data_IF_261221974117
#
_entry.id   IF_261221974117
#
_cell.length_a   1.000
_cell.length_b   1.000
_cell.length_c   1.000
_cell.angle_alpha   90.00
_cell.angle_beta   90.00
_cell.angle_gamma   90.00
#
_symmetry.space_group_name_H-M   'P 1'
#
loop_
_entity.id
_entity.type
_entity.pdbx_description
1 polymer ?
#
# COMPACT_ATOMS: atom_id res chain seq x y z
N UNK A 1 -91.69 1.49 -12.92
CA UNK A 1 -91.15 2.38 -13.10
C UNK A 1 -89.72 2.04 -14.02
N UNK A 2 -89.70 2.68 -14.75
CA UNK A 2 -88.31 2.76 -15.92
C UNK A 2 -87.75 3.73 -15.47
N UNK A 3 -86.20 2.88 -15.45
CA UNK A 3 -84.98 3.76 -14.88
C UNK A 3 -84.03 3.53 -16.19
N UNK A 4 -83.80 4.01 -17.04
CA UNK A 4 -82.97 4.12 -17.62
C UNK A 4 -81.20 4.56 -17.03
N UNK A 5 -80.22 4.26 -17.52
CA UNK A 5 -78.98 3.99 -16.98
C UNK A 5 -78.03 3.96 -18.26
N UNK A 6 -77.56 5.48 -19.00
CA UNK A 6 -76.39 5.89 -18.87
C UNK A 6 -75.29 4.86 -20.02
N UNK A 7 -75.04 5.57 -21.34
CA UNK A 7 -73.70 5.89 -21.83
C UNK A 7 -72.40 4.50 -21.67
N UNK A 8 -72.11 4.58 -21.95
CA UNK A 8 -70.42 3.64 -22.02
C UNK A 8 -69.90 3.66 -23.43
N UNK A 9 -69.08 4.86 -23.69
CA UNK A 9 -67.93 4.84 -24.73
C UNK A 9 -67.94 3.43 -25.72
N UNK A 10 -67.69 4.24 -26.74
CA UNK A 10 -66.76 3.27 -27.88
C UNK A 10 -65.38 3.69 -28.03
N UNK A 11 -64.72 2.22 -27.27
CA UNK A 11 -63.49 2.21 -27.45
C UNK A 11 -63.01 0.99 -27.62
N UNK A 12 -62.78 0.34 -28.67
CA UNK A 12 -61.59 -0.61 -29.01
C UNK A 12 -61.51 -1.23 -30.30
N UNK A 13 -61.36 -1.32 -31.21
CA UNK A 13 -60.64 -2.52 -31.98
C UNK A 13 -59.83 -1.40 -33.04
N UNK A 14 -58.39 -1.53 -32.40
CA UNK A 14 -56.83 -1.32 -33.42
C UNK A 14 -56.51 -2.32 -33.66
N UNK A 15 -56.61 -3.42 -34.04
CA UNK A 15 -55.39 -4.57 -34.35
C UNK A 15 -54.32 -4.23 -35.05
N UNK A 16 -53.39 -4.26 -33.85
CA UNK A 16 -52.23 -3.62 -34.24
C UNK A 16 -51.35 -5.08 -34.41
N UNK A 17 -51.26 -5.40 -36.10
CA UNK A 17 -50.57 -6.07 -36.59
C UNK A 17 -49.24 -6.22 -36.05
N UNK A 18 -48.66 -6.73 -34.66
CA UNK A 18 -47.18 -6.73 -34.69
C UNK A 18 -47.00 -8.07 -36.46
N UNK A 19 -46.58 -7.37 -36.81
CA UNK A 19 -45.37 -8.04 -37.55
C UNK A 19 -44.14 -8.88 -36.81
N UNK A 20 -44.39 -9.61 -36.44
CA UNK A 20 -42.90 -10.14 -36.24
C UNK A 20 -41.65 -10.62 -36.92
N UNK A 21 -40.65 -9.10 -37.15
CA UNK A 21 -39.85 -9.68 -37.90
C UNK A 21 -39.20 -10.51 -37.06
N UNK A 22 -38.59 -11.46 -37.38
CA UNK A 22 -37.65 -12.51 -36.81
C UNK A 22 -36.19 -11.61 -37.05
N UNK A 23 -35.46 -10.97 -36.73
CA UNK A 23 -34.11 -10.49 -36.66
C UNK A 23 -33.74 -11.55 -36.59
N UNK A 24 -33.32 -13.06 -37.63
CA UNK A 24 -32.17 -13.43 -38.58
C UNK A 24 -30.83 -12.72 -37.65
N UNK A 25 -30.48 -12.76 -36.78
CA UNK A 25 -29.07 -11.65 -36.64
C UNK A 25 -28.38 -13.00 -37.53
N UNK A 26 -28.08 -12.20 -38.50
CA UNK A 26 -26.96 -12.94 -39.32
C UNK A 26 -25.78 -13.67 -38.18
N UNK A 27 -25.67 -15.06 -38.84
CA UNK A 27 -24.25 -15.75 -38.40
C UNK A 27 -23.14 -14.71 -38.17
N UNK A 28 -22.69 -15.04 -36.74
CA UNK A 28 -20.80 -14.42 -36.88
C UNK A 28 -20.43 -15.22 -38.02
N UNK A 29 -19.74 -14.65 -38.84
CA UNK A 29 -18.47 -14.64 -39.85
C UNK A 29 -17.83 -15.87 -38.96
N UNK A 30 -17.57 -16.90 -40.00
CA UNK A 30 -16.82 -18.05 -39.93
C UNK A 30 -15.01 -17.75 -39.26
N UNK A 31 -14.72 -18.00 -37.63
CA UNK A 31 -13.32 -17.46 -37.49
C UNK A 31 -11.92 -18.14 -37.78
N UNK A 32 -12.01 -18.95 -38.87
CA UNK A 32 -10.82 -19.30 -39.49
C UNK A 32 -11.17 -19.97 -41.10
N UNK A 33 -10.84 -19.12 -42.06
CA UNK A 33 -11.22 -20.18 -43.24
C UNK A 33 -10.01 -21.35 -43.44
N UNK A 34 -9.72 -22.14 -42.37
CA UNK A 34 -8.43 -22.80 -42.03
C UNK A 34 -8.94 -24.30 -42.65
N UNK A 35 -10.02 -24.61 -43.08
CA UNK A 35 -10.29 -26.20 -43.70
C UNK A 35 -10.63 -25.55 -44.91
N UNK A 36 -9.63 -24.66 -45.81
CA UNK A 36 -10.23 -24.34 -47.55
C UNK A 36 -9.69 -25.18 -48.22
N UNK A 37 -10.03 -25.38 -49.45
CA UNK A 37 -9.30 -26.97 -50.01
C UNK A 37 -8.32 -25.82 -51.17
N UNK A 38 -7.31 -26.53 -50.73
CA UNK A 38 -6.03 -26.02 -51.89
C UNK A 38 -6.59 -26.17 -53.38
N UNK A 39 -6.25 -24.42 -53.72
CA UNK A 39 -6.28 -24.27 -54.93
C UNK A 39 -5.21 -23.95 -55.88
N UNK A 40 -5.36 -25.11 -57.10
CA UNK A 40 -3.88 -25.00 -57.74
C UNK A 40 -3.48 -23.58 -58.29
N UNK A 41 -2.27 -23.92 -59.85
CA UNK A 41 -2.52 -22.34 -60.45
C UNK A 41 -3.48 -23.01 -61.47
N UNK A 42 -4.65 -21.39 -61.96
CA UNK A 42 -5.03 -21.46 -62.64
C UNK A 42 -6.72 -21.87 -62.21
N UNK A 43 -6.85 -22.04 -60.85
CA UNK A 43 -8.02 -21.77 -59.70
C UNK A 43 -7.93 -21.16 -58.83
N UNK A 44 -9.21 -20.74 -58.71
CA UNK A 44 -9.63 -19.34 -57.91
C UNK A 44 -10.34 -20.19 -56.69
N UNK A 45 -9.84 -19.60 -55.30
CA UNK A 45 -10.47 -19.99 -54.20
C UNK A 45 -11.02 -18.94 -53.49
N UNK A 46 -12.59 -19.18 -53.86
CA UNK A 46 -13.56 -18.66 -53.30
C UNK A 46 -14.00 -18.74 -51.74
N UNK A 47 -14.22 -17.62 -51.00
CA UNK A 47 -14.01 -17.47 -49.31
C UNK A 47 -16.01 -16.61 -49.15
N UNK A 48 -16.78 -17.15 -49.14
CA UNK A 48 -17.94 -16.65 -48.86
C UNK A 48 -18.35 -16.32 -47.71
N UNK A 49 -18.22 -14.97 -47.52
CA UNK A 49 -18.37 -14.11 -46.60
C UNK A 49 -20.01 -14.47 -45.82
N UNK A 50 -20.79 -14.15 -46.87
CA UNK A 50 -22.47 -14.14 -46.13
C UNK A 50 -22.59 -15.62 -45.46
N UNK A 51 -22.60 -16.84 -46.72
CA UNK A 51 -22.52 -17.99 -46.34
C UNK A 51 -21.78 -18.94 -45.28
N UNK A 52 -20.11 -17.95 -45.05
CA UNK A 52 -19.50 -18.63 -44.01
C UNK A 52 -19.07 -20.01 -44.48
N UNK A 53 -18.07 -20.15 -45.60
CA UNK A 53 -17.74 -21.60 -46.41
C UNK A 53 -16.58 -20.63 -47.70
N UNK A 54 -16.30 -21.64 -47.83
CA UNK A 54 -14.95 -21.49 -48.80
C UNK A 54 -14.68 -22.62 -49.72
N UNK A 55 -14.27 -22.33 -51.18
CA UNK A 55 -13.92 -23.53 -51.73
C UNK A 55 -13.69 -23.10 -52.95
N UNK A 56 -12.98 -24.32 -54.10
CA UNK A 56 -12.15 -23.76 -54.91
C UNK A 56 -13.13 -23.17 -56.00
N UNK A 57 -13.02 -22.61 -57.38
CA UNK A 57 -13.90 -22.60 -58.85
C UNK A 57 -12.94 -22.47 -59.69
N UNK A 58 -13.55 -22.55 -60.74
CA UNK A 58 -12.17 -22.57 -62.35
C UNK A 58 -11.91 -21.31 -62.20
N UNK A 59 -11.39 -20.86 -63.23
CA UNK A 59 -11.11 -19.42 -63.63
C UNK A 59 -11.82 -18.29 -63.69
N UNK A 60 -12.81 -18.35 -63.68
CA UNK A 60 -14.24 -17.61 -63.63
C UNK A 60 -14.75 -17.53 -62.26
N UNK A 61 -14.68 -16.13 -62.07
CA UNK A 61 -15.82 -16.28 -60.46
C UNK A 61 -17.23 -16.81 -61.06
N UNK A 62 -18.14 -17.47 -59.95
CA UNK A 62 -19.20 -18.41 -60.51
C UNK A 62 -20.08 -17.20 -60.19
N UNK A 63 -20.84 -16.91 -61.14
CA UNK A 63 -22.08 -15.82 -61.65
C UNK A 63 -23.09 -15.92 -59.84
N UNK A 64 -22.65 -14.21 -59.67
CA UNK A 64 -23.51 -14.57 -58.24
C UNK A 64 -24.88 -14.52 -58.39
N UNK A 65 -25.37 -15.65 -58.61
CA UNK A 65 -26.78 -16.05 -58.69
C UNK A 65 -27.87 -15.34 -57.70
N UNK A 66 -27.13 -15.83 -56.13
CA UNK A 66 -27.70 -15.06 -55.47
C UNK A 66 -27.54 -14.22 -55.04
N UNK A 67 -28.36 -12.77 -55.36
CA UNK A 67 -27.20 -11.48 -55.64
C UNK A 67 -27.26 -10.67 -54.26
N UNK A 68 -27.12 -11.36 -52.93
CA UNK A 68 -27.14 -11.24 -51.56
C UNK A 68 -25.66 -11.88 -50.91
N UNK A 69 -24.57 -12.00 -51.89
CA UNK A 69 -23.47 -13.07 -51.60
C UNK A 69 -22.41 -12.31 -51.69
N UNK A 70 -21.03 -12.28 -50.66
CA UNK A 70 -19.98 -11.45 -50.27
C UNK A 70 -18.82 -12.68 -50.46
N UNK A 71 -17.91 -12.18 -51.78
CA UNK A 71 -16.71 -13.11 -51.59
C UNK A 71 -15.39 -11.93 -51.49
N UNK A 72 -14.57 -12.73 -51.18
CA UNK A 72 -13.12 -12.45 -51.38
C UNK A 72 -12.81 -13.82 -52.38
N UNK A 73 -12.18 -13.33 -53.25
CA UNK A 73 -10.99 -14.27 -54.65
C UNK A 73 -10.15 -13.79 -54.43
N UNK A 74 -9.44 -15.34 -54.19
CA UNK A 74 -7.79 -15.46 -54.43
C UNK A 74 -7.17 -16.16 -55.60
N UNK A 75 -6.79 -15.60 -56.54
CA UNK A 75 -6.02 -16.71 -57.99
C UNK A 75 -4.94 -16.88 -57.34
N UNK A 76 -4.87 -18.18 -58.14
CA UNK A 76 -3.36 -18.47 -58.18
C UNK A 76 -2.76 -18.52 -59.88
N UNK A 77 -2.01 -17.13 -59.78
CA UNK A 77 -1.28 -17.15 -61.33
C UNK A 77 -0.22 -17.85 -61.61
N UNK A 78 0.13 -18.10 -60.77
CA UNK A 78 2.00 -18.58 -61.72
C UNK A 78 2.26 -19.66 -60.04
N UNK A 79 3.28 -20.09 -60.59
CA UNK A 79 4.05 -21.36 -59.50
C UNK A 79 5.32 -20.51 -58.70
N UNK A 80 5.12 -18.75 -59.49
CA UNK A 80 6.35 -18.13 -58.60
C UNK A 80 5.94 -17.52 -57.56
N UNK A 81 4.42 -17.86 -56.99
CA UNK A 81 4.32 -17.38 -56.08
C UNK A 81 3.34 -15.82 -55.88
N UNK A 82 2.74 -15.45 -57.49
CA UNK A 82 1.74 -14.52 -57.69
C UNK A 82 0.73 -15.05 -57.44
N UNK A 83 -0.11 -13.99 -56.62
CA UNK A 83 -1.59 -14.08 -56.55
C UNK A 83 -2.53 -12.92 -56.50
N UNK A 84 -3.22 -13.06 -57.11
CA UNK A 84 -4.61 -11.99 -57.13
C UNK A 84 -5.64 -11.78 -56.53
N UNK A 85 -5.84 -11.34 -55.48
CA UNK A 85 -6.85 -10.92 -54.59
C UNK A 85 -7.75 -9.92 -55.25
N UNK A 86 -9.58 -10.56 -55.27
CA UNK A 86 -10.74 -10.04 -55.85
C UNK A 86 -11.43 -9.80 -54.71
N UNK A 87 -12.00 -8.51 -54.85
CA UNK A 87 -13.30 -8.64 -53.85
C UNK A 87 -14.85 -8.09 -54.74
N UNK A 88 -15.90 -8.78 -54.77
CA UNK A 88 -17.01 -8.85 -54.91
C UNK A 88 -18.03 -8.84 -54.04
N UNK A 89 -18.71 -7.95 -54.42
CA UNK A 89 -20.24 -7.48 -53.18
C UNK A 89 -21.03 -7.88 -53.79
N UNK A 90 -22.01 -8.39 -53.20
CA UNK A 90 -23.40 -8.58 -53.21
C UNK A 90 -24.22 -7.64 -53.56
N UNK A 91 -24.64 -7.04 -54.56
CA UNK A 91 -25.58 -5.64 -54.72
C UNK A 91 -26.91 -5.20 -53.84
N UNK A 92 -27.15 -6.72 -53.13
CA UNK A 92 -28.44 -6.51 -52.53
C UNK A 92 -27.63 -6.97 -50.91
N UNK A 93 -26.41 -7.43 -50.80
CA UNK A 93 -26.21 -7.33 -48.90
C UNK A 93 -25.95 -5.90 -48.90
N UNK A 94 -25.99 -5.37 -47.70
CA UNK A 94 -25.85 -3.98 -46.97
C UNK A 94 -24.67 -4.16 -46.18
N UNK A 95 -24.07 -5.07 -46.51
CA UNK A 95 -22.43 -5.34 -45.26
C UNK A 95 -21.33 -5.45 -45.88
N UNK A 96 -20.84 -3.79 -46.13
CA UNK A 96 -19.82 -3.57 -46.94
C UNK A 96 -18.48 -4.73 -46.77
N UNK A 97 -17.62 -5.02 -47.74
CA UNK A 97 -15.93 -6.00 -47.45
C UNK A 97 -15.24 -4.61 -47.57
N UNK A 98 -14.40 -5.06 -46.50
CA UNK A 98 -12.94 -3.94 -46.28
C UNK A 98 -12.07 -5.16 -45.82
N UNK A 99 -11.01 -5.51 -46.64
CA UNK A 99 -9.79 -6.13 -46.55
C UNK A 99 -8.59 -5.60 -47.59
N UNK A 100 -7.30 -5.88 -47.05
CA UNK A 100 -6.12 -5.67 -47.19
C UNK A 100 -5.20 -7.09 -46.86
N UNK A 101 -4.10 -6.66 -47.76
CA UNK A 101 -3.09 -7.78 -48.24
C UNK A 101 -1.91 -7.21 -47.77
N UNK A 102 -1.15 -8.12 -46.82
CA UNK A 102 -0.15 -7.53 -46.13
C UNK A 102 -0.20 -5.72 -45.74
N UNK A 103 -1.23 -5.62 -45.52
CA UNK A 103 -1.55 -4.06 -44.88
C UNK A 103 -2.26 -3.12 -46.30
N UNK A 104 -1.83 -3.95 -47.81
CA UNK A 104 -2.27 -3.05 -48.66
C UNK A 104 -3.76 -3.29 -48.50
N UNK A 105 -4.61 -1.92 -48.92
CA UNK A 105 -6.25 -2.17 -49.04
C UNK A 105 -6.18 -3.10 -50.43
N UNK A 106 -7.26 -3.63 -50.88
CA UNK A 106 -7.83 -4.29 -52.12
C UNK A 106 -8.97 -3.54 -52.83
N UNK A 107 -8.50 -2.99 -54.03
CA UNK A 107 -9.93 -2.28 -54.38
C UNK A 107 -9.71 -2.07 -55.86
N UNK A 108 -10.55 -2.67 -57.05
CA UNK A 108 -11.18 -3.97 -56.35
C UNK A 108 -10.09 -5.45 -56.42
N UNK A 109 -9.45 -5.29 -57.16
CA UNK A 109 -8.69 -6.67 -57.08
C UNK A 109 -6.77 -6.13 -56.79
N UNK A 110 -5.62 -6.73 -56.20
CA UNK A 110 -4.47 -6.17 -56.16
C UNK A 110 -3.67 -7.62 -56.62
N UNK A 111 -2.56 -7.30 -56.64
CA UNK A 111 -1.72 -8.82 -57.10
C UNK A 111 -0.75 -8.39 -56.48
N UNK A 112 -0.01 -9.77 -55.14
CA UNK A 112 0.50 -9.52 -54.39
C UNK A 112 1.79 -11.17 -54.81
N UNK A 113 2.75 -11.58 -54.47
CA UNK A 113 3.85 -12.36 -54.51
C UNK A 113 3.34 -12.85 -52.87
N UNK A 114 2.79 -14.03 -53.04
CA UNK A 114 2.20 -14.96 -51.69
C UNK A 114 3.72 -16.14 -51.48
N UNK A 115 4.05 -16.29 -51.94
CA UNK A 115 5.66 -17.41 -52.03
C UNK A 115 5.91 -17.96 -50.46
N UNK A 116 5.90 -16.56 -50.14
CA UNK A 116 6.54 -16.60 -48.50
C UNK A 116 5.37 -16.36 -47.29
N UNK A 117 3.97 -16.30 -47.85
CA UNK A 117 2.86 -15.99 -47.05
C UNK A 117 2.28 -14.59 -46.96
N UNK A 118 0.95 -14.50 -47.74
CA UNK A 118 0.11 -13.27 -47.46
C UNK A 118 -0.48 -13.13 -45.57
N UNK A 119 -0.54 -12.39 -45.18
CA UNK A 119 -1.06 -11.72 -44.50
C UNK A 119 -2.92 -11.26 -44.80
N UNK A 120 -3.51 -11.52 -44.55
CA UNK A 120 -5.45 -11.25 -45.11
C UNK A 120 -5.84 -10.58 -43.80
N UNK A 121 -6.66 -9.41 -43.54
CA UNK A 121 -7.03 -8.95 -42.61
C UNK A 121 -8.09 -7.85 -43.13
N UNK A 122 -9.68 -7.78 -42.59
CA UNK A 122 -10.13 -7.07 -42.74
C UNK A 122 -11.46 -6.76 -42.30
N UNK A 123 -12.39 -6.38 -42.75
CA UNK A 123 -13.73 -6.74 -41.89
C UNK A 123 -14.99 -7.09 -43.00
N UNK A 124 -16.38 -7.73 -42.26
CA UNK A 124 -16.98 -7.46 -43.29
C UNK A 124 -18.45 -7.41 -42.37
N UNK A 125 -19.69 -6.13 -42.98
CA UNK A 125 -20.25 -5.50 -42.38
C UNK A 125 -19.85 -4.67 -40.50
N UNK A 126 -18.82 -4.36 -41.02
CA UNK A 126 -17.81 -3.94 -39.16
C UNK A 126 -17.87 -5.39 -38.58
N UNK A 127 -17.90 -6.31 -39.10
CA UNK A 127 -17.54 -7.10 -38.18
C UNK A 127 -15.90 -7.73 -38.48
N UNK A 128 -15.06 -7.70 -37.75
CA UNK A 128 -13.76 -7.89 -38.00
C UNK A 128 -13.49 -9.40 -38.95
N UNK A 129 -12.63 -9.54 -39.48
CA UNK A 129 -12.14 -10.88 -39.98
C UNK A 129 -11.28 -11.11 -39.20
N UNK A 130 -10.64 -12.46 -38.60
CA UNK A 130 -9.90 -13.27 -38.40
C UNK A 130 -8.73 -13.37 -39.16
N UNK A 131 -7.71 -12.57 -39.02
CA UNK A 131 -6.64 -12.71 -39.55
C UNK A 131 -6.14 -14.63 -40.04
N UNK A 132 -5.96 -14.49 -41.31
CA UNK A 132 -5.29 -15.60 -41.88
C UNK A 132 -4.41 -15.33 -42.78
N UNK A 133 -3.88 -16.59 -43.18
CA UNK A 133 -2.43 -16.63 -43.89
C UNK A 133 -2.86 -17.41 -45.23
N UNK A 134 -2.48 -16.61 -46.50
CA UNK A 134 -2.51 -17.43 -47.95
C UNK A 134 -1.05 -17.62 -48.36
N UNK A 135 -0.31 -18.72 -48.07
CA UNK A 135 0.91 -19.00 -48.69
C UNK A 135 0.42 -19.44 -50.48
N UNK A 136 0.62 -18.92 -51.84
CA UNK A 136 1.58 -19.72 -52.81
C UNK A 136 2.41 -20.02 -52.81
N UNK A 137 2.82 -21.88 -52.25
CA UNK A 137 4.01 -22.30 -52.92
C UNK A 137 3.78 -23.82 -53.72
N UNK A 138 5.04 -23.61 -54.36
CA UNK A 138 4.81 -25.25 -55.45
C UNK A 138 3.69 -24.99 -56.53
N UNK A 139 2.94 -24.28 -56.64
CA UNK A 139 2.06 -23.74 -57.70
C UNK A 139 0.65 -24.15 -56.96
N UNK A 140 0.56 -24.54 -55.54
CA UNK A 140 -0.48 -24.58 -54.51
C UNK A 140 -0.23 -23.50 -53.78
N UNK A 141 -1.94 -22.67 -53.65
CA UNK A 141 -2.51 -21.64 -52.81
C UNK A 141 -3.09 -22.72 -51.86
N UNK A 142 -2.25 -22.33 -50.69
CA UNK A 142 -3.69 -22.74 -49.31
C UNK A 142 -3.52 -21.94 -48.29
N UNK A 143 -4.83 -22.07 -47.82
CA UNK A 143 -5.05 -21.33 -46.56
C UNK A 143 -4.22 -21.56 -45.34
N UNK A 144 -3.19 -21.44 -44.84
CA UNK A 144 -2.51 -21.91 -43.46
C UNK A 144 -3.69 -20.80 -42.62
N UNK A 145 -3.69 -22.00 -41.94
CA UNK A 145 -4.57 -21.38 -40.32
C UNK A 145 -3.30 -20.35 -39.79
N UNK A 146 -3.43 -19.13 -39.47
CA UNK A 146 -2.35 -18.30 -38.54
C UNK A 146 -1.55 -18.64 -37.78
N UNK A 147 -0.74 -19.08 -37.86
CA UNK A 147 0.46 -19.38 -37.05
C UNK A 147 0.41 -17.65 -36.37
N UNK A 148 0.28 -17.78 -35.04
CA UNK A 148 0.64 -16.43 -34.16
C UNK A 148 1.25 -15.86 -35.22
N UNK A 149 1.26 -14.13 -35.20
CA UNK A 149 2.04 -13.41 -36.37
C UNK A 149 3.44 -13.05 -35.31
N UNK A 150 4.16 -12.37 -35.33
CA UNK A 150 5.15 -12.05 -34.63
C UNK A 150 4.64 -11.12 -33.54
N UNK A 151 5.29 -11.39 -32.40
CA UNK A 151 5.02 -11.02 -31.19
C UNK A 151 5.02 -9.39 -31.09
N UNK A 152 3.71 -9.06 -30.30
CA UNK A 152 3.45 -7.37 -30.84
C UNK A 152 2.99 -7.09 -29.00
N UNK A 153 2.42 -7.81 -28.45
CA UNK A 153 2.07 -7.54 -26.78
C UNK A 153 2.23 -8.39 -26.00
N UNK A 154 2.98 -7.63 -24.93
CA UNK A 154 2.95 -8.46 -23.42
C UNK A 154 2.03 -8.10 -22.75
N UNK A 155 1.44 -8.45 -21.60
CA UNK A 155 0.35 -8.56 -20.67
C UNK A 155 0.95 -8.94 -19.27
N UNK A 156 0.26 -8.54 -18.40
CA UNK A 156 -0.21 -9.70 -16.77
C UNK A 156 -1.56 -10.25 -16.98
N UNK A 157 -1.37 -11.36 -17.03
CA UNK A 157 -2.52 -11.73 -16.68
C UNK A 157 -3.47 -12.39 -15.12
N UNK A 158 -2.11 -12.86 -14.62
CA UNK A 158 -2.26 -12.90 -13.01
C UNK A 158 -1.15 -12.44 -12.24
N UNK A 159 -1.81 -13.06 -10.83
CA UNK A 159 -0.24 -12.68 -10.32
C UNK A 159 0.14 -11.52 -9.23
N UNK A 160 -0.21 -10.32 -10.02
CA UNK A 160 -0.04 -8.62 -9.33
C UNK A 160 -1.17 -8.53 -8.44
N UNK A 161 -0.36 -7.53 -7.61
CA UNK A 161 -1.17 -6.76 -6.31
C UNK A 161 -1.11 -8.24 -4.97
N UNK A 162 -0.19 -8.73 -5.02
CA UNK A 162 -0.23 -10.43 -4.06
C UNK A 162 1.11 -9.49 -2.81
N UNK A 163 0.91 -10.11 -1.53
CA UNK A 163 1.32 -9.55 -0.18
C UNK A 163 1.72 -11.26 0.42
N UNK A 164 3.05 -11.07 1.13
CA UNK A 164 3.02 -12.18 1.49
C UNK A 164 4.16 -11.70 2.95
N UNK A 165 4.82 -12.79 3.88
CA UNK A 165 5.00 -12.28 4.96
C UNK A 165 6.93 -12.82 4.19
N UNK A 166 7.92 -11.71 5.01
CA UNK A 166 9.22 -12.11 4.44
C UNK A 166 9.45 -13.80 4.73
N UNK A 167 10.20 -13.86 3.61
CA UNK A 167 10.83 -15.59 3.50
C UNK A 167 9.62 -16.67 3.29
N UNK A 168 8.78 -15.79 2.45
CA UNK A 168 7.38 -16.96 2.26
C UNK A 168 7.26 -16.45 0.80
N UNK A 169 6.43 -18.07 0.26
CA UNK A 169 6.27 -18.13 -0.94
C UNK A 169 4.78 -16.71 -1.16
N UNK A 170 4.66 -16.77 -2.16
CA UNK A 170 3.44 -15.74 -2.90
C UNK A 170 2.59 -16.95 -3.47
N UNK A 171 1.27 -16.90 -2.84
CA UNK A 171 0.19 -17.82 -3.56
C UNK A 171 -0.03 -18.10 -4.85
N UNK A 172 0.10 -17.21 -5.21
CA UNK A 172 -0.05 -17.33 -7.04
C UNK A 172 1.12 -17.56 -7.88
N UNK A 173 1.14 -17.83 -8.83
CA UNK A 173 2.44 -17.32 -9.55
C UNK A 173 1.95 -16.12 -10.82
N UNK A 174 3.06 -15.50 -11.18
CA UNK A 174 3.36 -14.16 -11.97
C UNK A 174 3.34 -15.21 -13.19
N UNK A 175 2.47 -14.42 -13.95
CA UNK A 175 1.73 -14.79 -15.44
C UNK A 175 1.53 -13.93 -16.16
N UNK A 176 2.14 -13.92 -17.73
CA UNK A 176 2.24 -13.19 -18.40
C UNK A 176 1.41 -13.65 -19.80
N UNK A 177 0.68 -12.77 -20.56
CA UNK A 177 0.63 -13.96 -21.61
C UNK A 177 1.54 -12.25 -22.83
N UNK A 178 1.32 -13.35 -23.96
CA UNK A 178 2.30 -12.83 -25.58
C UNK A 178 1.24 -13.35 -26.23
N UNK A 179 0.94 -11.79 -26.99
CA UNK A 179 -0.05 -11.48 -28.39
C UNK A 179 0.45 -11.28 -29.39
N UNK A 180 0.40 -11.56 -30.90
CA UNK A 180 0.27 -10.59 -31.68
C UNK A 180 -0.25 -9.68 -31.90
N UNK A 181 0.09 -8.92 -33.05
CA UNK A 181 -0.77 -7.73 -33.54
C UNK A 181 -2.21 -8.09 -33.86
N UNK A 182 -2.98 -9.06 -33.82
CA UNK A 182 -4.02 -9.74 -34.40
C UNK A 182 -5.06 -10.42 -32.90
N UNK A 183 -4.07 -10.16 -31.62
CA UNK A 183 -4.55 -10.80 -30.37
C UNK A 183 -4.09 -12.17 -30.34
N UNK A 184 -4.07 -12.93 -31.40
CA UNK A 184 -3.28 -14.23 -31.14
C UNK A 184 -2.30 -14.68 -30.46
N UNK A 185 -2.59 -15.67 -29.56
CA UNK A 185 -1.41 -16.39 -28.28
C UNK A 185 -0.13 -16.46 -29.13
N UNK A 186 0.59 -16.15 -28.90
CA UNK A 186 2.34 -16.29 -29.34
C UNK A 186 2.98 -17.17 -28.48
N UNK A 187 3.23 -18.68 -28.83
CA UNK A 187 4.20 -19.81 -28.10
C UNK A 187 5.42 -19.41 -28.76
N UNK A 188 6.34 -19.96 -27.60
CA UNK A 188 7.92 -20.30 -27.68
C UNK A 188 8.23 -18.95 -27.93
N UNK A 189 7.68 -18.01 -27.14
CA UNK A 189 8.32 -16.74 -27.26
C UNK A 189 8.98 -16.66 -25.42
N UNK A 190 10.34 -16.14 -25.79
CA UNK A 190 10.91 -16.05 -24.55
C UNK A 190 10.87 -14.98 -23.70
N UNK A 191 10.20 -14.83 -22.33
CA UNK A 191 9.81 -13.73 -21.43
C UNK A 191 11.20 -13.84 -20.32
N UNK A 192 11.91 -12.96 -20.14
CA UNK A 192 12.47 -12.83 -18.79
C UNK A 192 12.08 -12.22 -17.78
N UNK A 193 12.01 -12.38 -16.48
CA UNK A 193 11.71 -11.75 -15.42
C UNK A 193 12.93 -11.59 -14.21
N UNK A 194 12.92 -10.05 -13.63
CA UNK A 194 13.66 -9.46 -12.71
C UNK A 194 13.09 -8.72 -11.53
N UNK A 195 13.34 -9.15 -10.41
CA UNK A 195 13.15 -8.53 -9.18
C UNK A 195 14.49 -7.65 -9.34
N UNK A 196 13.65 -7.03 -8.13
CA UNK A 196 14.95 -5.39 -7.49
C UNK A 196 16.39 -6.32 -6.93
N UNK A 197 17.84 -5.80 -7.32
CA UNK A 197 18.47 -6.32 -6.58
C UNK A 197 19.07 -5.85 -5.39
N UNK A 198 18.18 -5.18 -4.70
CA UNK A 198 18.38 -4.01 -3.45
C UNK A 198 17.11 -4.28 -2.61
N UNK A 199 17.26 -4.31 -1.08
CA UNK A 199 15.57 -3.80 -0.28
C UNK A 199 14.79 -5.01 -0.53
N UNK A 200 13.17 -4.43 -0.23
CA UNK A 200 12.19 -5.43 -0.84
C UNK A 200 12.59 -6.17 -1.99
N UNK A 201 12.58 -7.67 -1.98
CA UNK A 201 12.73 -7.95 -3.50
C UNK A 201 12.03 -9.62 -3.35
N UNK A 202 12.28 -10.05 -4.60
CA UNK A 202 11.73 -12.02 -4.22
C UNK A 202 12.92 -12.96 -5.09
N UNK A 203 13.43 -14.00 -4.70
CA UNK A 203 14.10 -15.32 -4.67
C UNK A 203 12.82 -15.75 -6.38
N UNK A 204 13.21 -15.58 -7.49
CA UNK A 204 12.31 -16.34 -8.42
C UNK A 204 12.60 -17.60 -9.16
N UNK A 205 11.57 -18.80 -9.37
CA UNK A 205 11.58 -19.84 -9.82
C UNK A 205 12.63 -19.98 -10.93
N UNK A 206 12.87 -18.94 -11.58
CA UNK A 206 13.71 -19.07 -12.92
C UNK A 206 13.52 -17.63 -13.06
N UNK A 207 14.85 -17.20 -14.02
CA UNK A 207 15.08 -15.56 -14.34
C UNK A 207 14.38 -15.24 -15.50
N UNK A 208 13.63 -16.88 -16.45
CA UNK A 208 13.48 -16.82 -17.89
C UNK A 208 12.56 -17.78 -17.86
N UNK A 209 11.44 -17.62 -19.36
CA UNK A 209 10.36 -19.00 -18.99
C UNK A 209 10.10 -18.71 -21.11
N UNK A 210 9.65 -19.69 -21.62
CA UNK A 210 9.57 -19.46 -22.66
C UNK A 210 7.74 -20.24 -23.06
N UNK A 211 6.96 -18.86 -23.42
CA UNK A 211 5.62 -19.07 -23.60
C UNK A 211 4.96 -20.41 -24.16
N UNK A 212 3.50 -20.98 -23.41
CA UNK A 212 3.02 -22.07 -23.81
C UNK A 212 2.32 -21.87 -25.46
N UNK A 213 1.28 -23.03 -25.87
CA UNK A 213 0.41 -22.96 -26.57
C UNK A 213 -0.63 -21.96 -26.54
N UNK A 214 -0.75 -21.33 -25.34
CA UNK A 214 -2.14 -20.44 -24.77
C UNK A 214 -1.19 -19.45 -25.23
N UNK A 215 0.43 -18.54 -25.06
CA UNK A 215 0.80 -17.88 -25.07
C UNK A 215 1.27 -17.15 -23.69
N UNK A 216 1.42 -18.15 -22.81
CA UNK A 216 1.30 -17.79 -21.74
C UNK A 216 2.72 -18.68 -21.08
N UNK A 217 3.39 -17.21 -20.08
CA UNK A 217 4.39 -18.31 -19.05
C UNK A 217 3.69 -17.87 -18.00
N UNK A 218 4.52 -19.47 -17.25
CA UNK A 218 4.47 -18.26 -15.41
C UNK A 218 5.42 -18.70 -14.84
N UNK A 219 5.60 -18.12 -13.41
CA UNK A 219 6.74 -18.20 -12.78
C UNK A 219 6.29 -18.05 -11.23
N UNK A 220 6.73 -18.59 -10.20
CA UNK A 220 6.70 -18.32 -8.55
C UNK A 220 7.26 -17.62 -8.43
N UNK A 221 7.47 -17.07 -7.11
CA UNK A 221 8.24 -15.73 -6.53
C UNK A 221 8.07 -16.47 -5.11
N UNK A 222 9.26 -16.13 -4.09
CA UNK A 222 9.20 -15.97 -2.85
C UNK A 222 9.79 -14.81 -2.14
N UNK A 223 9.33 -14.15 -1.33
CA UNK A 223 9.42 -13.20 -0.52
C UNK A 223 10.64 -12.83 0.06
N UNK A 224 12.27 -11.73 -0.29
CA UNK A 224 13.22 -11.86 0.60
C UNK A 224 13.01 -11.17 2.20
N UNK A 225 13.84 -11.00 2.92
CA UNK A 225 13.95 -11.03 3.99
C UNK A 225 13.67 -9.37 4.78
N UNK A 226 13.67 -9.02 3.52
CA UNK A 226 13.47 -7.42 3.77
C UNK A 226 12.07 -7.19 3.28
N UNK A 227 11.17 -6.35 4.04
CA UNK A 227 9.42 -5.99 3.94
C UNK A 227 9.76 -4.55 2.71
N UNK A 228 8.70 -4.61 2.73
CA UNK A 228 8.20 -3.50 1.70
C UNK A 228 7.50 -3.88 0.46
N UNK A 229 7.04 -2.87 -0.52
CA UNK A 229 6.40 -2.97 -1.65
C UNK A 229 7.50 -2.88 -2.92
N UNK A 230 7.57 -3.87 -4.09
CA UNK A 230 8.41 -3.66 -4.89
C UNK A 230 7.35 -4.09 -6.26
N UNK A 231 8.24 -3.87 -7.40
CA UNK A 231 7.84 -4.62 -8.67
C UNK A 231 9.24 -5.95 -9.36
N UNK A 232 8.62 -6.83 -9.46
CA UNK A 232 8.96 -7.80 -10.31
C UNK A 232 8.65 -7.54 -12.14
N UNK A 233 9.60 -7.30 -12.46
CA UNK A 233 9.62 -6.83 -13.98
C UNK A 233 9.59 -8.10 -15.02
N UNK A 234 8.47 -8.31 -15.84
CA UNK A 234 8.41 -9.20 -17.53
C UNK A 234 8.99 -8.07 -18.48
N UNK A 235 9.82 -8.65 -19.24
CA UNK A 235 10.47 -8.38 -20.70
C UNK A 235 10.39 -9.41 -21.62
N UNK A 236 10.21 -9.02 -23.00
CA UNK A 236 10.52 -10.03 -24.01
C UNK A 236 10.92 -9.10 -25.39
N UNK A 237 11.77 -9.63 -26.23
CA UNK A 237 12.42 -8.86 -27.03
C UNK A 237 12.50 -7.25 -27.00
N UNK A 238 11.85 -6.32 -28.04
CA UNK A 238 11.63 -5.24 -27.76
C UNK A 238 10.04 -4.70 -27.57
N UNK A 239 9.44 -5.94 -26.49
CA UNK A 239 7.74 -5.44 -26.32
C UNK A 239 8.25 -4.33 -25.25
N UNK A 240 7.11 -3.53 -24.77
CA UNK A 240 6.99 -2.97 -23.43
C UNK A 240 6.86 -4.25 -22.53
N UNK A 241 7.82 -3.75 -21.22
CA UNK A 241 7.77 -4.58 -20.09
C UNK A 241 6.65 -3.95 -19.50
N UNK A 242 6.31 -5.47 -18.51
CA UNK A 242 5.12 -4.84 -17.71
C UNK A 242 5.39 -5.45 -16.42
N UNK A 243 4.80 -4.94 -15.48
CA UNK A 243 5.49 -5.16 -13.80
C UNK A 243 4.10 -5.70 -12.78
N UNK A 244 4.89 -6.85 -11.94
CA UNK A 244 4.00 -7.28 -10.89
C UNK A 244 4.19 -6.80 -9.92
N UNK A 245 3.23 -5.59 -9.44
CA UNK A 245 3.14 -5.23 -8.18
C UNK A 245 3.31 -6.16 -7.21
N UNK A 246 4.44 -6.07 -6.13
CA UNK A 246 4.15 -7.59 -5.18
C UNK A 246 4.53 -6.57 -3.65
N UNK A 247 4.37 -7.24 -2.46
CA UNK A 247 4.84 -6.63 -1.21
C UNK A 247 5.01 -7.59 -0.03
N UNK A 248 6.42 -7.40 0.44
CA UNK A 248 6.68 -8.39 1.30
C UNK A 248 6.13 -7.56 2.87
N UNK A 249 5.01 -8.29 3.45
CA UNK A 249 4.84 -7.83 4.73
C UNK A 249 5.97 -8.63 5.99
N UNK A 250 6.18 -7.43 7.03
CA UNK A 250 6.98 -7.96 7.89
C UNK A 250 6.76 -9.26 8.65
N UNK A 251 7.66 -10.36 9.53
CA UNK A 251 7.14 -11.21 9.72
C UNK A 251 6.48 -11.12 11.31
N UNK A 252 6.42 -12.24 11.97
CA UNK A 252 5.29 -12.27 13.23
C UNK A 252 6.34 -10.74 14.43
N UNK A 253 5.88 -10.04 15.41
CA UNK A 253 6.54 -9.25 16.76
C UNK A 253 7.21 -10.51 16.80
N UNK A 254 8.61 -9.92 17.40
CA UNK A 254 9.94 -10.94 17.64
C UNK A 254 10.70 -9.54 18.99
N UNK A 255 10.59 -8.52 18.56
CA UNK A 255 10.96 -7.71 19.62
C UNK A 255 10.65 -6.13 20.04
N UNK A 256 10.09 -5.53 21.09
CA UNK A 256 9.64 -4.24 21.94
C UNK A 256 11.27 -3.30 21.98
N UNK A 257 10.98 -1.97 21.28
CA UNK A 257 12.19 -1.01 22.32
C UNK A 257 11.75 0.19 22.09
N UNK A 258 12.05 0.98 23.23
CA UNK A 258 12.06 2.43 23.73
C UNK A 258 12.88 3.22 22.21
N UNK A 259 11.88 3.69 21.63
CA UNK A 259 12.40 4.56 20.19
C UNK A 259 13.16 6.01 20.83
N UNK A 260 11.89 6.34 21.76
CA UNK A 260 12.03 8.23 22.12
C UNK A 260 11.37 8.60 23.30
N UNK A 261 11.57 9.31 23.77
CA UNK A 261 10.49 10.03 24.98
C UNK A 261 10.89 9.14 27.06
N UNK A 262 11.87 8.63 26.84
CA UNK A 262 12.64 7.96 28.66
C UNK A 262 13.36 9.35 28.91
N UNK A 263 13.27 9.28 30.55
CA UNK A 263 14.63 10.20 30.71
C UNK A 263 13.76 12.01 31.03
N UNK A 264 12.75 11.73 30.83
CA UNK A 264 12.13 13.27 30.99
C UNK A 264 12.31 13.34 32.39
N UNK A 265 11.91 14.34 32.70
CA UNK A 265 11.30 15.45 34.28
C UNK A 265 10.51 16.28 34.08
N UNK A 266 9.46 16.81 34.44
CA UNK A 266 8.67 17.76 34.37
C UNK A 266 8.11 18.10 36.04
N UNK A 267 7.08 18.82 36.21
CA UNK A 267 6.53 19.41 37.25
C UNK A 267 5.83 18.55 37.42
N UNK A 268 5.15 18.09 38.67
CA UNK A 268 4.13 17.75 39.06
C UNK A 268 2.63 18.33 38.38
N UNK A 269 1.51 17.58 38.47
CA UNK A 269 0.43 18.28 37.33
C UNK A 269 0.81 18.82 35.97
N UNK A 270 2.14 18.50 35.21
CA UNK A 270 2.48 18.94 34.16
C UNK A 270 2.80 18.16 33.15
N UNK A 271 2.23 18.61 31.56
CA UNK A 271 2.60 17.13 30.96
C UNK A 271 4.65 17.15 30.72
N UNK A 272 4.42 16.22 29.96
CA UNK A 272 6.19 16.04 29.85
C UNK A 272 5.80 16.27 28.17
N UNK A 273 7.18 16.86 28.19
CA UNK A 273 7.28 17.43 26.55
C UNK A 273 7.27 16.26 25.19
N UNK A 274 8.08 15.30 25.98
CA UNK A 274 7.82 14.50 24.35
C UNK A 274 7.15 13.39 24.92
N UNK A 275 6.54 12.79 23.38
CA UNK A 275 5.69 11.28 23.56
C UNK A 275 6.50 10.21 23.89
N UNK A 276 6.19 9.25 24.88
CA UNK A 276 6.76 8.01 24.65
C UNK A 276 6.46 6.99 23.94
N UNK A 277 7.83 6.87 22.90
CA UNK A 277 7.74 6.15 21.78
C UNK A 277 8.02 4.86 21.63
N UNK A 278 7.49 3.61 21.19
CA UNK A 278 8.39 2.02 20.87
C UNK A 278 8.51 1.66 19.56
N UNK A 279 9.08 1.08 19.54
CA UNK A 279 9.08 0.32 18.34
C UNK A 279 9.28 -0.98 18.10
N UNK A 280 8.05 -2.04 17.34
CA UNK A 280 7.87 -3.47 17.45
C UNK A 280 8.55 -3.96 15.95
N UNK A 281 9.69 -4.70 16.11
CA UNK A 281 10.33 -5.31 14.73
C UNK A 281 10.49 -6.88 15.11
N UNK A 282 9.80 -7.32 13.72
CA UNK A 282 10.14 -8.55 13.44
C UNK A 282 11.53 -9.34 13.65
N UNK A 283 11.62 -10.55 13.94
CA UNK A 283 13.20 -11.36 14.12
C UNK A 283 14.13 -10.86 13.11
N UNK A 284 14.22 -10.52 11.78
CA UNK A 284 15.04 -9.70 11.00
C UNK A 284 15.08 -8.27 10.91
N UNK A 285 14.57 -7.43 11.77
CA UNK A 285 14.54 -6.15 12.11
C UNK A 285 13.18 -5.24 11.46
N UNK A 286 12.57 -6.15 10.12
CA UNK A 286 11.59 -5.39 9.76
C UNK A 286 10.69 -4.77 10.91
N UNK A 287 9.64 -3.47 10.43
CA UNK A 287 8.91 -3.02 11.39
C UNK A 287 7.43 -3.51 10.95
N UNK A 288 7.27 -3.84 12.29
CA UNK A 288 5.71 -5.07 12.66
C UNK A 288 4.65 -3.50 12.84
N UNK A 289 3.47 -3.04 11.78
CA UNK A 289 2.55 -2.62 11.92
C UNK A 289 1.58 -3.37 12.15
N UNK A 290 0.49 -2.37 12.85
CA UNK A 290 -0.65 -3.32 13.24
C UNK A 290 -0.96 -3.85 14.91
N UNK A 291 0.27 -3.90 15.19
CA UNK A 291 0.78 -4.53 16.19
C UNK A 291 0.34 -3.94 17.71
N UNK A 292 -0.48 -4.55 18.61
CA UNK A 292 -1.19 -3.49 19.97
C UNK A 292 -0.37 -3.72 21.10
N UNK A 293 -0.07 -2.54 21.47
CA UNK A 293 1.22 -2.02 22.60
C UNK A 293 0.49 -1.45 23.50
N UNK A 294 0.43 -2.00 24.75
CA UNK A 294 -0.35 -1.47 25.69
C UNK A 294 0.61 -0.90 26.74
N UNK A 295 0.64 0.23 27.80
CA UNK A 295 1.20 1.28 28.48
C UNK A 295 0.89 1.31 29.37
N UNK A 296 1.29 1.35 31.07
CA UNK A 296 1.02 1.32 32.32
C UNK A 296 1.38 2.16 32.98
N UNK A 297 0.82 2.91 34.03
CA UNK A 297 1.76 3.84 35.21
C UNK A 297 1.83 2.96 36.19
N UNK A 298 2.53 3.42 37.41
CA UNK A 298 2.26 3.14 38.59
C UNK A 298 1.02 3.48 39.02
N UNK A 299 0.21 2.36 39.95
CA UNK A 299 -1.47 2.71 40.45
C UNK A 299 -1.23 4.04 41.62
N UNK A 300 0.53 3.75 42.38
CA UNK A 300 0.30 4.57 43.38
C UNK A 300 1.66 5.44 43.45
N UNK A 301 2.00 6.21 44.46
CA UNK A 301 3.40 7.22 44.70
C UNK A 301 3.17 8.45 42.83
N UNK A 302 4.45 8.47 42.79
CA UNK A 302 4.86 9.33 41.58
C UNK A 302 4.61 8.05 40.10
N UNK A 303 3.67 9.27 39.12
CA UNK A 303 2.89 8.29 38.15
C UNK A 303 2.22 9.42 37.40
N UNK A 304 1.86 9.18 36.00
CA UNK A 304 1.61 9.73 34.66
C UNK A 304 0.17 9.28 34.83
N UNK A 305 -0.48 9.97 34.14
CA UNK A 305 -2.13 9.60 32.92
C UNK A 305 -1.48 9.56 31.74
N UNK A 306 -2.11 9.30 31.63
CA UNK A 306 -1.44 8.09 30.40
C UNK A 306 -2.86 8.65 29.17
N UNK A 307 -2.39 9.51 27.87
CA UNK A 307 -3.13 9.89 26.62
C UNK A 307 -4.15 8.50 26.21
N UNK A 308 -3.96 7.32 26.51
CA UNK A 308 -4.48 6.17 25.64
C UNK A 308 -3.55 4.89 26.85
N UNK A 309 -4.13 3.48 27.26
CA UNK A 309 -4.15 2.60 27.71
C UNK A 309 -3.38 1.48 26.89
N UNK A 310 -3.36 1.89 25.80
CA UNK A 310 -2.68 0.77 24.40
C UNK A 310 -2.89 2.25 23.30
N UNK A 311 -1.95 1.62 22.32
CA UNK A 311 -2.15 2.14 20.75
C UNK A 311 -1.45 0.75 19.79
N UNK A 312 -1.57 1.31 18.43
CA UNK A 312 -1.41 0.62 17.52
C UNK A 312 0.00 0.48 16.62
N UNK A 313 0.42 0.11 16.51
CA UNK A 313 1.94 0.54 15.96
C UNK A 313 1.57 1.27 13.95
N UNK A 314 2.06 2.23 13.69
CA UNK A 314 2.02 2.01 12.02
C UNK A 314 3.03 1.64 10.61
N UNK A 315 2.81 2.03 10.15
CA UNK A 315 3.63 1.65 8.82
C UNK A 315 4.86 1.29 9.13
N UNK A 316 5.96 2.41 10.12
CA UNK A 316 7.38 2.24 10.56
C UNK A 316 7.37 1.31 11.93
N UNK A 317 6.76 0.45 12.13
CA UNK A 317 6.67 0.27 13.66
C UNK A 317 6.21 0.52 15.07
N UNK A 318 5.89 2.34 14.38
CA UNK A 318 5.70 2.78 15.92
C UNK A 318 4.58 3.18 16.59
N UNK A 319 4.86 3.29 17.95
CA UNK A 319 3.50 3.37 18.73
C UNK A 319 3.68 4.60 19.73
N UNK A 320 2.74 5.79 19.77
CA UNK A 320 3.39 6.87 20.64
C UNK A 320 2.16 7.02 21.47
N UNK A 321 1.98 7.27 22.98
CA UNK A 321 1.48 7.82 24.15
C UNK A 321 2.07 9.27 24.63
N UNK A 322 0.91 10.29 25.02
CA UNK A 322 1.89 11.54 25.63
C UNK A 322 1.26 11.16 27.05
N UNK A 323 2.08 11.58 28.08
CA UNK A 323 1.79 11.68 29.53
C UNK A 323 1.85 12.66 30.89
N UNK A 324 1.28 12.85 31.43
CA UNK A 324 1.35 14.05 32.25
C UNK A 324 1.58 13.06 34.27
N UNK A 325 1.96 14.18 34.44
CA UNK A 325 2.83 13.88 35.65
C UNK A 325 1.65 14.36 36.68
N UNK A 326 1.51 13.40 37.36
CA UNK A 326 0.37 13.26 38.76
C UNK A 326 1.17 14.17 39.56
N UNK A 327 0.36 14.65 41.03
CA UNK A 327 0.46 15.05 41.93
C UNK A 327 1.25 14.92 42.75
N UNK A 328 2.36 13.95 42.71
CA UNK A 328 3.16 13.48 43.16
C UNK A 328 4.82 13.34 43.19
N UNK A 329 5.63 14.05 43.33
CA UNK A 329 6.72 13.87 43.21
C UNK A 329 8.05 12.88 43.47
N UNK A 330 8.46 12.01 42.39
CA UNK A 330 9.43 11.16 42.47
C UNK A 330 10.09 10.76 41.19
N UNK A 331 10.90 10.10 40.94
CA UNK A 331 10.84 8.99 39.34
C UNK A 331 10.15 7.39 39.71
N UNK A 332 9.77 7.10 38.46
CA UNK A 332 8.95 6.48 38.33
C UNK A 332 9.13 5.60 36.93
N UNK A 333 8.47 4.31 36.61
CA UNK A 333 8.70 3.98 35.32
C UNK A 333 7.16 3.78 34.66
N UNK A 334 7.26 4.33 33.07
CA UNK A 334 5.75 3.49 32.62
C UNK A 334 6.46 2.51 31.92
N UNK A 335 5.48 1.34 31.94
CA UNK A 335 6.03 -0.30 31.26
C UNK A 335 5.24 -0.19 30.11
N UNK A 336 5.53 -0.41 28.36
CA UNK A 336 5.25 -0.83 27.57
C UNK A 336 5.42 -2.16 27.08
N UNK A 337 4.35 -2.99 26.78
CA UNK A 337 3.97 -4.20 26.43
C UNK A 337 3.18 -4.92 25.20
N UNK A 338 3.54 -5.52 24.84
CA UNK A 338 2.57 -6.39 23.45
C UNK A 338 3.02 -7.79 23.08
N UNK A 339 2.02 -8.50 23.40
CA UNK A 339 1.78 -10.50 23.52
C UNK A 339 2.56 -11.20 24.73
N UNK A 340 3.61 -11.50 24.47
CA UNK A 340 4.76 -12.42 24.88
C UNK A 340 6.27 -11.70 25.10
N UNK A 341 5.70 -10.45 24.15
CA UNK A 341 7.40 -9.79 24.45
C UNK A 341 7.79 -9.38 25.47
N UNK A 342 9.33 -9.13 25.89
CA UNK A 342 9.80 -8.86 26.88
C UNK A 342 9.45 -7.11 26.68
N UNK A 343 8.59 -6.67 27.88
CA UNK A 343 8.60 -5.27 28.08
C UNK A 343 9.41 -4.22 28.27
N UNK A 344 9.48 -2.82 27.93
CA UNK A 344 9.89 -2.46 28.29
C UNK A 344 9.75 -0.92 28.79
N UNK A 345 10.45 -0.40 29.42
CA UNK A 345 10.20 1.09 30.35
C UNK A 345 10.71 1.79 29.93
N UNK A 346 10.11 2.74 30.24
CA UNK A 346 10.39 4.62 29.86
C UNK A 346 10.39 5.27 31.77
N UNK A 347 11.80 5.69 31.71
CA UNK A 347 12.02 6.45 33.03
C UNK A 347 11.90 7.77 32.87
N UNK A 348 10.79 8.07 33.97
CA UNK A 348 10.14 9.80 34.20
C UNK A 348 10.27 10.00 35.70
N UNK A 349 10.58 11.16 35.83
CA UNK A 349 10.38 12.08 36.97
C UNK A 349 10.03 13.11 36.83
N UNK A 350 8.48 12.99 38.15
CA UNK A 350 8.01 14.60 38.60
C UNK A 350 8.42 15.03 39.57
N UNK A 351 9.02 16.48 39.31
CA UNK A 351 9.42 17.16 40.33
C UNK A 351 8.43 18.41 40.80
N UNK A 352 9.13 18.49 42.16
CA UNK A 352 7.71 19.29 43.16
C UNK A 352 7.40 20.94 42.58
N UNK A 353 6.34 21.37 42.75
CA UNK A 353 5.98 22.49 42.12
C UNK A 353 6.44 23.69 42.95
N UNK A 354 6.33 24.64 42.67
CA UNK A 354 6.92 25.80 43.07
C UNK A 354 6.81 25.86 44.56
N UNK A 355 8.01 26.40 45.52
CA UNK A 355 7.85 26.24 47.09
C UNK A 355 6.67 27.39 47.47
N UNK A 356 5.98 26.82 48.20
CA UNK A 356 4.23 27.45 48.33
C UNK A 356 4.68 27.21 50.30
N UNK A 357 5.13 26.90 50.88
CA UNK A 357 5.20 26.38 51.97
C UNK A 357 6.54 26.34 53.19
N UNK A 358 6.74 26.92 53.94
CA UNK A 358 8.27 27.11 54.46
C UNK A 358 7.99 26.55 55.73
N UNK A 359 8.62 25.31 56.20
CA UNK A 359 8.24 24.87 58.42
C UNK A 359 8.85 25.08 58.95
N UNK A 360 9.10 25.30 60.15
CA UNK A 360 10.78 24.76 60.80
C UNK A 360 10.08 23.21 61.12
N UNK A 361 11.23 22.20 61.04
CA UNK A 361 11.51 20.73 61.05
C UNK A 361 12.17 20.40 62.57
N UNK A 362 13.11 21.37 62.55
CA UNK A 362 13.69 20.88 64.60
C UNK A 362 15.02 22.31 64.74
N UNK A 363 15.00 22.19 65.62
CA UNK A 363 16.17 23.31 66.60
C UNK A 363 15.51 24.50 66.76
N UNK A 364 13.58 24.36 67.41
CA UNK A 364 13.49 25.77 67.91
C UNK A 364 13.42 24.95 69.43
N UNK A 365 12.91 26.32 70.21
CA UNK A 365 12.71 26.10 71.62
C UNK A 365 13.74 25.47 72.65
N UNK A 366 15.31 26.12 71.86
CA UNK A 366 16.29 24.93 72.68
C UNK A 366 16.29 26.68 73.87
N UNK A 367 17.64 26.41 74.51
CA UNK A 367 18.12 27.20 75.36
C UNK A 367 19.76 27.44 75.50
N UNK A 368 20.69 28.24 75.33
CA UNK A 368 22.24 27.79 76.02
C UNK A 368 22.83 29.02 76.93
N UNK A 369 24.06 28.63 77.28
CA UNK A 369 24.31 30.51 78.17
C UNK A 369 24.62 31.22 77.12
N UNK A 370 24.79 32.48 77.10
CA UNK A 370 25.31 33.19 76.28
C UNK A 370 26.74 32.89 75.96
N UNK A 371 27.11 33.38 74.71
CA UNK A 371 28.35 33.44 73.84
C UNK A 371 28.50 31.71 73.86
N UNK A 372 27.92 30.90 73.61
CA UNK A 372 28.03 29.22 73.66
C UNK A 372 26.59 28.90 72.23
N UNK A 373 27.37 28.07 71.81
CA UNK A 373 26.62 26.80 71.02
C UNK A 373 25.14 26.32 71.15
N UNK A 374 24.28 26.70 70.63
CA UNK A 374 22.91 25.73 70.44
C UNK A 374 23.28 24.26 70.24
N UNK A 375 22.68 23.51 70.81
CA UNK A 375 22.51 22.21 70.86
C UNK A 375 22.21 21.24 69.27
N UNK A 376 21.37 22.31 69.01
CA UNK A 376 20.49 21.52 67.93
C UNK A 376 20.97 22.38 66.61
N UNK A 377 20.75 21.89 65.46
CA UNK A 377 21.18 23.00 64.50
C UNK A 377 19.38 23.44 63.93
N UNK A 378 19.16 24.60 63.68
CA UNK A 378 18.24 25.06 62.91
C UNK A 378 17.74 24.57 61.47
N UNK A 379 16.43 23.65 61.49
CA UNK A 379 16.37 22.91 60.57
C UNK A 379 14.93 23.70 59.77
N UNK A 380 14.49 24.21 58.01
CA UNK A 380 13.39 24.13 57.92
C UNK A 380 13.01 23.16 56.81
N UNK A 381 12.14 23.01 56.71
CA UNK A 381 11.20 22.44 55.22
C UNK A 381 10.83 22.90 54.84
N UNK A 382 10.97 23.00 53.09
CA UNK A 382 10.22 23.68 52.21
C UNK A 382 9.28 22.57 51.37
N UNK A 383 8.19 22.97 50.80
CA UNK A 383 7.37 21.81 49.89
C UNK A 383 6.79 23.47 49.21
N UNK A 384 6.09 22.59 48.29
CA UNK A 384 5.15 23.13 47.58
C UNK A 384 4.18 22.87 47.78
N UNK A 385 2.85 23.46 47.03
CA UNK A 385 1.22 23.06 47.37
C UNK A 385 0.81 22.40 47.99
N UNK A 386 1.08 21.15 47.41
CA UNK A 386 0.64 19.76 47.05
C UNK A 386 1.70 19.38 48.42
N UNK A 387 2.46 19.90 49.03
CA UNK A 387 3.10 19.35 50.03
C UNK A 387 4.51 18.21 49.92
N UNK A 388 4.94 18.45 48.42
CA UNK A 388 6.03 17.52 47.72
C UNK A 388 7.48 18.14 48.34
N UNK A 389 8.32 17.57 48.96
CA UNK A 389 9.43 18.37 49.28
C UNK A 389 10.38 19.25 47.97
N UNK A 390 10.91 20.61 48.31
CA UNK A 390 10.99 21.33 47.31
C UNK A 390 12.70 21.08 47.23
N UNK A 391 13.56 20.27 46.28
CA UNK A 391 14.79 20.82 46.47
C UNK A 391 15.24 21.66 45.88
N UNK A 392 16.99 22.30 46.65
CA UNK A 392 17.60 23.28 45.48
C UNK A 392 16.75 24.45 46.09
N UNK A 393 16.00 24.52 46.60
CA UNK A 393 15.51 25.82 47.19
C UNK A 393 16.32 26.82 48.29
N UNK A 394 16.39 28.23 47.88
CA UNK A 394 17.41 29.36 48.61
C UNK A 394 16.80 29.73 49.90
N UNK A 395 17.13 29.23 51.38
CA UNK A 395 16.25 30.11 52.20
C UNK A 395 17.87 30.19 53.18
N UNK A 396 16.95 31.66 53.25
CA UNK A 396 17.89 32.72 53.95
C UNK A 396 17.25 32.86 55.52
N UNK A 397 18.39 32.92 56.39
CA UNK A 397 17.88 32.83 57.77
C UNK A 397 18.67 34.38 58.45
N UNK A 398 17.23 35.05 59.33
CA UNK A 398 18.34 36.15 60.23
C UNK A 398 17.83 36.13 61.60
N UNK A 399 18.68 36.41 62.02
CA UNK A 399 18.90 37.08 64.02
C UNK A 399 18.83 38.35 64.19
N UNK A 400 18.05 38.76 65.16
CA UNK A 400 18.03 39.91 65.14
C UNK A 400 18.75 41.06 65.39
N UNK A 401 19.26 41.82 64.70
CA UNK A 401 20.39 43.20 64.58
C UNK A 401 20.52 43.57 66.13
N UNK A 402 20.09 43.26 66.94
CA UNK A 402 20.10 43.91 67.91
C UNK A 402 19.52 43.47 69.16
N UNK A 403 20.10 43.65 70.66
CA UNK A 403 19.51 42.71 71.88
C UNK A 403 20.12 41.66 72.10
N UNK A 404 19.61 40.63 72.21
CA UNK A 404 19.64 38.59 72.82
C UNK A 404 19.35 38.17 71.00
N UNK A 405 20.24 37.72 70.48
CA UNK A 405 21.16 37.53 69.38
C UNK A 405 21.45 35.99 68.99
N UNK A 406 21.65 35.30 67.94
CA UNK A 406 22.76 34.61 67.26
C UNK A 406 23.52 35.15 66.50
N UNK A 407 24.74 34.34 65.89
CA UNK A 407 25.71 34.75 64.73
C UNK A 407 25.23 33.17 64.52
N UNK A 408 25.02 33.16 62.73
CA UNK A 408 24.33 32.03 62.42
C UNK A 408 26.12 31.32 61.32
N UNK A 409 25.85 29.94 61.13
CA UNK A 409 26.82 29.43 60.48
C UNK A 409 26.88 30.09 59.04
N UNK A 410 25.95 30.13 58.44
CA UNK A 410 25.49 30.81 57.51
C UNK A 410 24.53 31.69 57.44
N UNK A 411 24.35 33.10 56.37
CA UNK A 411 23.44 33.94 56.33
C UNK A 411 22.11 33.32 54.99
N UNK A 412 22.10 32.10 54.54
CA UNK A 412 21.28 31.13 54.33
C UNK A 412 22.09 30.01 53.32
N UNK A 413 21.12 29.16 52.88
CA UNK A 413 20.97 27.79 52.47
C UNK A 413 20.37 27.07 51.56
N UNK A 414 20.75 26.25 50.76
CA UNK A 414 19.82 25.39 49.92
C UNK A 414 19.20 23.86 50.47
N UNK A 415 18.13 24.00 49.65
CA UNK A 415 17.28 22.52 50.82
C UNK A 415 17.85 21.54 49.45
N UNK A 416 17.78 19.89 50.56
CA UNK A 416 18.09 19.15 49.85
C UNK A 416 16.93 18.12 49.05
N UNK A 417 17.25 17.09 48.75
CA UNK A 417 16.10 15.90 48.00
C UNK A 417 14.89 15.96 48.85
N UNK A 418 14.95 16.30 49.92
CA UNK A 418 13.69 15.86 51.35
C UNK A 418 13.53 17.45 51.60
N UNK A 419 13.19 18.59 50.75
CA UNK A 419 13.09 19.48 50.96
C UNK A 419 13.92 20.45 52.23
N UNK A 420 14.91 19.94 52.67
CA UNK A 420 15.41 20.36 54.09
C UNK A 420 16.60 21.24 53.66
N UNK A 421 17.11 22.09 54.86
CA UNK A 421 17.88 22.88 55.09
C UNK A 421 18.34 23.10 56.40
N UNK A 422 19.59 23.25 56.66
CA UNK A 422 19.96 23.21 58.06
C UNK A 422 21.22 24.50 58.06
N UNK A 423 21.06 24.90 59.44
CA UNK A 423 22.00 25.67 60.14
C UNK A 423 22.38 26.17 61.13
N UNK A 424 24.03 26.29 61.99
CA UNK A 424 23.52 26.50 63.32
C UNK A 424 24.09 27.62 63.78
N UNK A 425 23.72 27.62 65.42
CA UNK A 425 23.78 29.47 65.76
C UNK A 425 24.44 29.23 67.12
N UNK A 426 24.87 30.24 67.73
CA UNK A 426 25.68 30.51 68.26
C UNK A 426 24.86 31.75 69.21
N UNK A 427 24.66 31.56 70.48
CA UNK A 427 24.10 32.75 71.55
C UNK A 427 25.00 34.34 71.22
N UNK A 428 24.85 35.68 71.39
CA UNK A 428 25.82 36.32 71.80
C UNK A 428 25.96 36.76 73.04
N UNK A 429 26.47 37.92 73.39
CA UNK A 429 26.91 37.82 74.63
C UNK A 429 25.30 38.77 75.79
N UNK A 430 24.63 38.88 74.90
CA UNK A 430 23.36 39.02 75.79
C UNK A 430 22.29 38.18 75.98
N UNK A 431 22.04 38.01 77.51
CA UNK A 431 20.65 37.27 77.35
C UNK A 431 19.19 37.66 77.39
N UNK A 432 18.28 37.03 77.01
CA UNK A 432 17.00 37.30 76.34
C UNK A 432 16.56 35.78 75.45
N UNK A 433 15.11 36.35 75.46
CA UNK A 433 14.75 35.33 73.95
C UNK A 433 14.66 36.10 72.78
N UNK A 434 14.90 35.44 71.81
CA UNK A 434 14.50 35.93 70.55
C UNK A 434 14.40 34.69 69.27
N UNK A 435 13.86 35.08 68.47
CA UNK A 435 13.86 34.47 67.42
C UNK A 435 14.95 34.63 66.02
N UNK A 436 15.16 33.41 65.34
CA UNK A 436 15.80 33.42 63.87
C UNK A 436 14.52 33.40 63.37
N UNK A 437 14.47 34.16 61.99
CA UNK A 437 13.60 34.17 61.23
C UNK A 437 13.94 33.66 59.96
N UNK A 438 13.57 32.04 59.51
CA UNK A 438 14.12 31.44 57.95
C UNK A 438 12.78 32.61 57.23
N UNK A 439 13.17 32.71 55.67
CA UNK A 439 12.73 33.14 54.73
C UNK A 439 12.77 32.56 53.13
N UNK A 440 12.09 32.10 52.25
CA UNK A 440 12.19 32.01 50.77
C UNK A 440 11.45 32.52 50.24
N UNK A 441 11.94 33.37 49.36
CA UNK A 441 11.30 34.64 48.18
C UNK A 441 10.95 35.44 49.60
N UNK A 442 9.11 34.86 49.08
CA UNK A 442 7.96 35.78 49.76
C UNK A 442 7.70 34.55 50.74
N UNK A 443 8.21 33.59 51.57
CA UNK A 443 7.80 32.80 51.75
C UNK A 443 8.79 32.69 53.76
N UNK A 444 7.70 32.95 54.67
CA UNK A 444 8.17 32.87 55.86
C UNK A 444 7.59 31.87 56.98
N UNK A 445 8.05 30.81 57.87
CA UNK A 445 7.97 30.06 58.77
C UNK A 445 6.43 30.27 59.47
#
# INVERSE_FOLDING_TARGET
>A
MTGEIGRSGSAALLALFATLMLVVTPGTARAAYTDCPAAAVGQQLALNLTDDNCFVVGTTPPANTSYDEDFIFIDVINSSGTSNFEMQEGPDDPRAISYSVNGTPVSPALQVDCSAGCSITGSHGGTALTSFTFTNASSTGTIGGGGPGPAASLAVSSGSGQSTAVSTAFASALVVTVTDAGGNPVAGETVSFSAPGSGASASLSAASGVTDGSGQVSITATANGTAGGYNVTASSGALTPVDFALTNTAGPAASLAVSSGSGQSTAVSTAFASALVVTVTDAGGNPVAGETVSFSAPGSGASASLSAPSGVTNGSGQVSITATANGTAGGYNVTASSGALTPVDFALTNTAGPAASLAVSSGSGQSTAVSTAFASALVVTVTDAGGNPVAGETVSFSAPGSGASASLSAPSGVTNGSGQVSITATANGTAGGYNVTASSGALTP
#
